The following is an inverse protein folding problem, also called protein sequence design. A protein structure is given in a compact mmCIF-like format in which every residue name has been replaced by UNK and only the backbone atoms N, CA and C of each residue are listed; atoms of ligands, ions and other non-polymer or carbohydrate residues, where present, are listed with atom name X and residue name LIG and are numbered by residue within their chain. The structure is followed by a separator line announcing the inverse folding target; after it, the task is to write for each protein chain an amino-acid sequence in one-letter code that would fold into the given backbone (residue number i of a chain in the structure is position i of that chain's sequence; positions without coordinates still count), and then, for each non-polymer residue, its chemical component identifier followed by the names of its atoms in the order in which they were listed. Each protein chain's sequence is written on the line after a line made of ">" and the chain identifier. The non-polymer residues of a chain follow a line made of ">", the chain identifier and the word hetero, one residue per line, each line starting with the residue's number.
data_IF_144550111927
#
_entry.id   IF_144550111927
#
_cell.length_a   1.000
_cell.length_b   1.000
_cell.length_c   1.000
_cell.angle_alpha   90.00
_cell.angle_beta   90.00
_cell.angle_gamma   90.00
#
_symmetry.space_group_name_H-M   'P 1'
#
loop_
_entity.id
_entity.type
_entity.pdbx_description
1 polymer ?
#
# COMPACT_ATOMS: atom_id res chain seq x y z
N UNK A 1 6.56 -11.93 -22.98
CA UNK A 1 7.45 -10.81 -22.71
C UNK A 1 6.75 -9.70 -21.63
N UNK A 2 7.65 -9.72 -20.80
CA UNK A 2 6.86 -8.99 -19.49
C UNK A 2 8.19 -7.53 -19.60
N UNK A 3 8.55 -6.80 -20.87
CA UNK A 3 9.27 -5.83 -20.68
C UNK A 3 8.83 -4.29 -20.55
N UNK A 4 9.22 -4.36 -19.40
CA UNK A 4 8.57 -2.29 -19.20
C UNK A 4 9.74 -2.67 -17.36
N UNK A 5 9.28 -1.00 -16.86
CA UNK A 5 10.12 -0.46 -15.79
C UNK A 5 9.54 -1.31 -14.67
N UNK A 6 8.55 -2.16 -14.93
CA UNK A 6 7.55 -2.36 -13.68
C UNK A 6 7.63 -4.29 -14.37
N UNK A 7 8.79 -4.80 -13.80
CA UNK A 7 9.22 -5.98 -13.89
C UNK A 7 7.87 -6.94 -13.35
N UNK A 8 7.40 -7.42 -12.92
CA UNK A 8 6.78 -8.93 -12.54
C UNK A 8 7.74 -9.72 -12.67
N UNK A 9 8.43 -10.10 -11.37
CA UNK A 9 9.20 -11.05 -11.02
C UNK A 9 8.97 -12.58 -11.15
N UNK A 10 9.29 -12.96 -12.21
CA UNK A 10 8.94 -14.64 -12.48
C UNK A 10 9.48 -15.88 -11.18
N UNK A 11 10.82 -15.03 -10.37
CA UNK A 11 10.78 -15.92 -9.74
C UNK A 11 11.33 -15.05 -8.03
N UNK A 12 10.35 -14.83 -7.53
CA UNK A 12 10.63 -14.01 -5.81
C UNK A 12 11.44 -14.60 -5.18
N UNK A 13 11.98 -15.97 -4.90
CA UNK A 13 13.06 -16.16 -4.01
C UNK A 13 14.30 -15.58 -4.66
N UNK A 14 14.38 -15.81 -5.87
CA UNK A 14 15.67 -14.73 -6.68
C UNK A 14 15.89 -13.51 -6.02
N UNK A 15 14.77 -12.54 -5.94
CA UNK A 15 14.38 -11.52 -5.89
C UNK A 15 14.62 -11.19 -4.11
N UNK A 16 13.85 -12.24 -3.59
CA UNK A 16 14.16 -12.03 -2.23
C UNK A 16 15.39 -11.62 -1.56
N UNK A 17 16.42 -12.58 -2.57
CA UNK A 17 17.86 -13.23 -2.11
C UNK A 17 18.83 -11.66 -2.66
N UNK A 18 18.15 -11.43 -4.06
CA UNK A 18 18.83 -9.91 -3.99
C UNK A 18 18.63 -8.60 -3.16
N UNK A 19 17.09 -8.44 -2.86
CA UNK A 19 16.96 -7.50 -1.94
C UNK A 19 17.79 -7.26 -0.50
N UNK A 20 18.35 -8.92 0.01
CA UNK A 20 18.55 -8.84 1.20
C UNK A 20 19.99 -8.32 1.16
N UNK A 21 20.56 -7.89 0.13
CA UNK A 21 22.17 -7.27 -0.06
C UNK A 21 21.89 -5.79 -0.61
N UNK A 22 21.95 -4.79 0.45
CA UNK A 22 21.80 -3.14 -0.40
C UNK A 22 22.95 -3.01 -1.66
N UNK A 23 23.89 -4.02 -1.29
CA UNK A 23 24.71 -3.82 -2.81
C UNK A 23 24.47 -4.28 -4.06
N UNK A 24 24.14 -3.77 -5.21
CA UNK A 24 24.27 -4.22 -6.04
C UNK A 24 25.24 -3.99 -7.53
N UNK A 25 25.84 -5.31 -7.60
CA UNK A 25 27.13 -4.76 -8.67
C UNK A 25 26.30 -4.89 -9.86
N UNK A 26 25.04 -5.41 -10.53
CA UNK A 26 24.70 -5.19 -11.71
C UNK A 26 23.76 -3.84 -12.22
N UNK A 27 23.90 -2.99 -11.32
CA UNK A 27 23.58 -1.47 -11.65
C UNK A 27 24.59 -0.41 -11.42
N UNK A 28 26.00 -0.45 -12.43
CA UNK A 28 26.14 0.40 -12.45
C UNK A 28 27.26 0.55 -10.75
N UNK A 29 28.84 0.33 -11.29
CA UNK A 29 29.84 0.29 -10.51
C UNK A 29 29.68 0.07 -9.30
N UNK A 30 28.91 -0.85 -8.25
CA UNK A 30 28.23 -0.95 -6.81
C UNK A 30 27.65 0.34 -6.44
N UNK A 31 26.47 0.38 -6.43
CA UNK A 31 25.70 1.38 -6.43
C UNK A 31 25.01 0.38 -5.15
N UNK A 32 24.49 1.42 -3.56
CA UNK A 32 23.69 1.09 -2.65
C UNK A 32 22.13 1.31 -3.27
N UNK A 33 21.31 0.20 -3.47
CA UNK A 33 20.33 0.35 -4.14
C UNK A 33 19.12 0.24 -3.02
N UNK A 34 18.75 1.18 -3.15
CA UNK A 34 18.05 1.68 -1.84
C UNK A 34 16.11 1.46 -2.33
N UNK A 35 15.62 1.21 -3.67
CA UNK A 35 14.76 0.72 -4.39
C UNK A 35 14.03 -0.71 -4.08
N UNK A 36 14.83 -1.53 -3.79
CA UNK A 36 14.50 -2.55 -3.17
C UNK A 36 13.98 -2.53 -1.59
N UNK A 37 14.31 -1.83 -0.80
CA UNK A 37 14.15 -2.32 0.95
C UNK A 37 13.26 -1.71 0.80
N UNK A 38 12.04 -1.08 0.29
CA UNK A 38 10.69 -0.91 0.53
C UNK A 38 10.06 -2.27 -0.06
N UNK A 39 10.53 -3.42 -0.42
CA UNK A 39 9.73 -4.35 -1.26
C UNK A 39 9.92 -5.62 -0.48
N UNK A 40 10.60 -5.59 0.72
CA UNK A 40 11.23 -6.73 1.32
C UNK A 40 9.72 -7.43 2.14
N UNK A 41 8.73 -6.86 2.65
CA UNK A 41 7.73 -7.61 3.14
C UNK A 41 6.86 -8.51 2.02
N UNK A 42 6.78 -7.45 0.84
CA UNK A 42 5.83 -8.46 -0.36
C UNK A 42 6.50 -9.40 -0.89
N UNK A 43 7.49 -8.99 -1.21
CA UNK A 43 8.61 -10.09 -1.84
C UNK A 43 8.42 -11.44 -0.71
N UNK A 44 8.91 -11.03 0.29
CA UNK A 44 8.58 -12.39 1.33
C UNK A 44 7.69 -13.23 0.85
N UNK A 45 6.54 -12.28 1.11
CA UNK A 45 5.42 -13.64 1.08
C UNK A 45 5.22 -14.02 -0.10
N UNK A 46 5.50 -13.43 -1.21
CA UNK A 46 5.46 -14.00 -2.25
C UNK A 46 6.32 -14.97 -2.79
N UNK A 47 7.54 -15.13 -2.20
CA UNK A 47 8.41 -16.11 -1.83
C UNK A 47 8.27 -17.07 -1.12
N UNK A 48 7.62 -16.91 -0.25
CA UNK A 48 6.69 -18.23 0.78
C UNK A 48 6.13 -18.61 0.10
N UNK A 49 5.37 -18.11 -0.66
CA UNK A 49 4.17 -18.51 -1.45
C UNK A 49 4.36 -19.26 -2.83
N UNK A 50 6.14 -19.01 -3.50
CA UNK A 50 6.64 -19.68 -4.65
C UNK A 50 7.14 -21.30 -3.67
N UNK A 51 7.78 -20.82 -2.88
CA UNK A 51 8.79 -21.97 -2.47
C UNK A 51 7.23 -23.02 -1.43
N UNK A 52 6.10 -22.90 -0.88
CA UNK A 52 5.41 -23.73 -0.92
C UNK A 52 4.80 -24.33 -2.17
N UNK A 53 3.77 -23.64 -2.88
CA UNK A 53 3.27 -24.24 -4.09
C UNK A 53 4.35 -24.91 -5.06
N UNK A 54 5.52 -24.45 -5.09
CA UNK A 54 6.87 -24.95 -5.86
C UNK A 54 6.48 -24.98 -7.76
N UNK A 55 5.58 -23.19 -7.80
CA UNK A 55 5.45 -22.84 -9.11
C UNK A 55 5.89 -21.46 -8.54
N UNK A 56 6.37 -20.46 -9.52
CA UNK A 56 6.38 -19.11 -9.49
C UNK A 56 5.41 -18.55 -9.96
N UNK A 57 4.48 -19.47 -11.29
CA UNK A 57 2.90 -18.92 -11.42
C UNK A 57 2.15 -18.53 -10.39
N UNK A 58 1.79 -19.59 -9.68
CA UNK A 58 0.92 -19.08 -8.07
C UNK A 58 0.94 -17.97 -7.71
N UNK A 59 2.32 -17.38 -7.13
CA UNK A 59 3.26 -16.35 -6.53
C UNK A 59 2.65 -14.83 -7.30
N UNK A 60 2.78 -15.23 -8.86
CA UNK A 60 2.93 -14.00 -9.83
C UNK A 60 1.50 -13.76 -10.17
N UNK A 61 0.39 -14.92 -10.15
CA UNK A 61 -1.08 -14.65 -10.39
C UNK A 61 -1.73 -14.19 -8.60
N UNK A 62 -1.56 -14.66 -7.79
CA UNK A 62 -1.65 -13.85 -6.65
C UNK A 62 -1.08 -12.45 -6.46
N UNK A 63 0.10 -12.02 -6.88
CA UNK A 63 0.48 -10.58 -7.07
C UNK A 63 -0.85 -10.12 -8.36
N UNK A 64 -1.15 -10.40 -9.07
CA UNK A 64 -1.72 -9.55 -10.00
C UNK A 64 -3.29 -9.84 -10.01
N UNK A 65 -3.32 -10.76 -9.20
CA UNK A 65 -4.93 -10.99 -8.79
C UNK A 65 -5.22 -9.71 -7.59
N UNK A 66 -4.00 -9.83 -6.77
CA UNK A 66 -4.01 -8.89 -4.97
C UNK A 66 -4.03 -7.40 -5.84
N UNK A 67 -3.26 -7.06 -6.57
CA UNK A 67 -3.11 -5.55 -7.21
C UNK A 67 -4.60 -5.22 -7.90
N UNK A 68 -5.38 -5.86 -8.11
CA UNK A 68 -6.52 -5.65 -8.61
C UNK A 68 -7.94 -5.60 -7.66
N UNK A 69 -7.55 -6.82 -7.08
CA UNK A 69 -8.59 -6.96 -5.73
C UNK A 69 -8.31 -6.24 -4.75
N UNK A 70 -7.41 -5.79 -4.33
CA UNK A 70 -7.46 -4.83 -3.58
C UNK A 70 -8.06 -3.73 -3.17
N UNK A 71 -7.53 -2.97 -4.39
CA UNK A 71 -7.86 -1.35 -4.78
C UNK A 71 -10.08 -1.24 -5.04
N UNK A 72 -10.35 -2.42 -5.29
CA UNK A 72 -12.14 -2.69 -5.29
C UNK A 72 -12.62 -3.13 -4.25
N UNK A 73 -11.72 -3.70 -3.41
CA UNK A 73 -12.19 -4.32 -1.40
C UNK A 73 -12.11 -3.09 -0.52
N UNK A 74 -10.70 -2.60 -0.82
CA UNK A 74 -10.51 -0.89 -0.25
C UNK A 74 -11.64 -0.01 -0.44
N UNK A 75 -11.91 0.30 -1.45
CA UNK A 75 -13.45 1.75 -1.74
C UNK A 75 -14.45 1.04 -1.77
N UNK A 76 -14.68 -0.14 -1.69
CA UNK A 76 -16.15 -1.13 -1.34
C UNK A 76 -16.21 -0.79 0.11
N UNK A 77 -14.86 -1.04 0.77
CA UNK A 77 -14.99 -1.06 2.38
C UNK A 77 -15.60 0.21 2.57
N UNK A 78 -14.55 1.69 2.06
CA UNK A 78 -15.03 3.06 2.22
C UNK A 78 -16.37 3.24 2.33
N UNK A 79 -16.71 3.41 1.14
CA UNK A 79 -18.14 3.08 0.34
C UNK A 79 -19.26 2.71 1.15
N UNK A 80 -18.62 1.68 2.37
CA UNK A 80 -19.70 1.03 3.57
C UNK A 80 -19.70 1.68 4.28
N UNK A 81 -18.89 2.53 4.95
CA UNK A 81 -18.20 2.80 5.56
C UNK A 81 -18.83 4.12 6.58
N UNK A 82 -19.49 4.82 5.07
CA UNK A 82 -20.11 5.99 4.41
C UNK A 82 -21.66 5.54 4.55
N UNK A 83 -21.75 4.10 4.91
CA UNK A 83 -23.40 4.22 4.74
C UNK A 83 -23.66 3.57 3.79
N UNK A 84 -23.54 3.74 2.38
CA UNK A 84 -24.05 3.40 1.28
C UNK A 84 -24.35 2.10 1.28
N UNK A 85 -25.64 2.22 0.68
CA UNK A 85 -26.14 0.36 0.35
C UNK A 85 -25.13 -0.62 -0.39
N UNK A 86 -24.88 -1.34 -0.52
CA UNK A 86 -24.27 -3.28 -1.01
C UNK A 86 -23.93 -2.40 -2.40
N UNK A 87 -25.31 -2.65 -3.06
CA UNK A 87 -24.94 -2.59 -4.49
C UNK A 87 -24.78 -1.02 -4.82
N UNK A 88 -24.45 0.18 -4.03
CA UNK A 88 -24.18 0.85 -4.34
C UNK A 88 -22.35 1.66 -4.19
N UNK A 89 -22.35 0.86 -3.31
CA UNK A 89 -20.93 0.46 -2.68
C UNK A 89 -20.04 -0.58 -3.94
N UNK A 90 -20.88 -1.75 -4.15
CA UNK A 90 -20.32 -2.35 -5.16
C UNK A 90 -19.48 -1.14 -6.71
N UNK A 91 -20.87 -0.69 -7.19
CA UNK A 91 -20.43 0.27 -8.13
C UNK A 91 -19.90 0.83 -8.43
N UNK A 92 -19.41 1.97 -6.43
CA UNK A 92 -18.41 2.89 -6.40
C UNK A 92 -17.15 2.32 -6.57
N UNK A 93 -16.61 1.27 -6.33
CA UNK A 93 -15.69 0.19 -5.57
C UNK A 93 -15.27 -0.08 -7.63
N UNK A 94 -16.22 -0.84 -8.29
CA UNK A 94 -16.37 -0.91 -9.86
C UNK A 94 -15.91 -0.09 -10.45
N UNK A 95 -16.10 1.72 -10.24
CA UNK A 95 -16.22 2.89 -10.97
C UNK A 95 -14.78 3.19 -10.79
N UNK A 96 -13.99 2.93 -9.30
CA UNK A 96 -13.22 2.66 -9.25
C UNK A 96 -11.91 2.35 -9.80
N UNK A 97 -12.13 0.97 -10.06
CA UNK A 97 -10.95 0.38 -11.14
C UNK A 97 -11.32 0.61 -12.48
N UNK A 98 -12.04 0.60 -13.12
CA UNK A 98 -12.71 1.40 -14.10
C UNK A 98 -11.96 2.67 -14.78
N UNK A 99 -11.92 3.73 -13.57
CA UNK A 99 -11.29 5.17 -14.02
C UNK A 99 -9.94 4.78 -15.09
N UNK A 100 -10.01 5.92 -15.63
CA UNK A 100 -9.20 5.31 -16.81
C UNK A 100 -7.49 5.57 -16.20
N UNK A 101 -7.48 6.57 -14.99
CA UNK A 101 -6.02 7.09 -15.01
C UNK A 101 -5.78 6.08 -13.54
N UNK A 102 -6.53 5.01 -13.32
CA UNK A 102 -6.39 3.88 -12.22
C UNK A 102 -6.05 2.30 -13.06
N UNK A 103 -6.97 2.40 -13.76
CA UNK A 103 -6.78 1.18 -14.79
C UNK A 103 -5.14 1.42 -15.83
N UNK A 104 -5.05 2.42 -15.72
CA UNK A 104 -3.65 2.78 -16.55
C UNK A 104 -2.57 2.09 -15.78
N UNK A 105 -2.56 2.53 -14.24
CA UNK A 105 -1.34 2.23 -13.62
C UNK A 105 -1.72 0.65 -13.09
N UNK A 106 -2.63 -0.12 -13.42
CA UNK A 106 -3.22 -1.34 -13.04
C UNK A 106 -2.78 -2.33 -14.25
N UNK A 107 -2.89 -1.90 -15.58
CA UNK A 107 -2.79 -2.48 -16.65
C UNK A 107 -1.02 -2.17 -16.78
N UNK A 108 -0.44 -1.14 -16.57
CA UNK A 108 1.05 -1.02 -17.07
C UNK A 108 1.48 -2.32 -16.08
N UNK A 109 0.98 -2.82 -15.20
CA UNK A 109 1.50 -3.79 -14.53
C UNK A 109 3.20 -2.91 -13.52
N UNK A 110 3.09 -1.69 -13.41
CA UNK A 110 4.21 -1.07 -12.39
C UNK A 110 3.53 -1.37 -11.31
N UNK A 111 4.04 -2.47 -10.19
CA UNK A 111 3.70 -2.73 -8.92
C UNK A 111 3.80 -1.14 -7.99
N UNK A 112 4.56 -0.40 -8.17
CA UNK A 112 4.55 0.29 -7.41
C UNK A 112 3.91 1.35 -7.21
N UNK A 113 3.26 1.74 -8.93
CA UNK A 113 1.92 2.31 -9.03
C UNK A 113 0.29 1.98 -8.48
N UNK A 114 0.87 0.61 -8.91
CA UNK A 114 -0.62 -0.38 -8.67
C UNK A 114 -0.38 -0.52 -7.39
N UNK A 115 0.23 -0.71 -6.01
CA UNK A 115 0.50 -0.78 -4.82
C UNK A 115 -0.09 0.67 -4.42
N UNK A 116 0.38 1.93 -4.77
CA UNK A 116 -0.07 2.84 -4.57
C UNK A 116 -1.85 2.71 -4.31
N UNK A 117 -2.07 3.03 -5.59
CA UNK A 117 -3.53 2.49 -6.31
C UNK A 117 -4.30 1.52 -5.05
N UNK A 118 -4.03 1.15 -4.73
CA UNK A 118 -4.00 -0.41 -3.86
C UNK A 118 -4.64 0.28 -2.26
N UNK A 119 -3.54 0.80 -1.75
CA UNK A 119 -2.95 1.46 -0.85
C UNK A 119 -4.08 2.42 -0.26
N UNK A 120 -4.13 3.59 -1.10
CA UNK A 120 -4.95 4.75 -0.87
C UNK A 120 -6.07 4.31 -0.28
N UNK A 121 -7.43 3.75 -0.81
CA UNK A 121 -8.44 3.48 -0.26
C UNK A 121 -8.32 2.49 1.33
N UNK A 122 -7.98 1.86 1.16
CA UNK A 122 -7.30 0.95 2.94
C UNK A 122 -7.29 1.97 3.83
N UNK A 123 -6.21 3.03 3.59
CA UNK A 123 -5.94 3.85 4.24
C UNK A 123 -6.82 4.58 4.63
N UNK A 124 -7.62 5.51 3.65
CA UNK A 124 -8.92 6.03 3.67
C UNK A 124 -10.10 5.15 4.64
N UNK A 125 -9.87 3.95 4.29
CA UNK A 125 -11.14 3.30 5.23
C UNK A 125 -10.50 3.29 6.87
N UNK A 126 -8.97 2.71 6.75
CA UNK A 126 -8.81 2.45 8.07
C UNK A 126 -9.00 3.99 9.35
N UNK A 127 -8.90 5.15 8.70
CA UNK A 127 -8.69 5.85 9.06
C UNK A 127 -9.87 6.35 9.49
N UNK A 128 -10.95 5.84 8.85
CA UNK A 128 -12.65 6.28 9.34
C UNK A 128 -12.90 5.84 9.78
N UNK A 129 -12.88 3.91 9.80
CA UNK A 129 -13.01 3.22 10.84
C UNK A 129 -12.78 3.28 12.03
N UNK A 130 -11.48 3.13 12.37
CA UNK A 130 -10.94 2.89 13.82
C UNK A 130 -10.28 4.32 14.28
N UNK A 131 -10.81 5.63 13.75
CA UNK A 131 -10.41 7.28 14.28
C UNK A 131 -10.43 7.40 16.02
N UNK A 132 -11.46 6.35 16.45
CA UNK A 132 -12.08 6.32 17.78
C UNK A 132 -11.03 5.24 18.70
N UNK A 133 -10.63 4.70 18.18
CA UNK A 133 -9.49 3.83 18.77
C UNK A 133 -8.40 3.70 18.47
N UNK A 134 -7.55 4.20 19.48
CA UNK A 134 -6.08 4.41 18.58
C UNK A 134 -5.19 3.42 18.75
N UNK A 135 -5.40 2.71 18.85
CA UNK A 135 -4.72 1.56 19.26
C UNK A 135 -4.57 0.47 17.87
N UNK A 136 -6.41 0.44 17.68
CA UNK A 136 -6.60 0.00 16.66
C UNK A 136 -6.20 0.49 15.05
N UNK A 137 -6.22 1.95 15.26
CA UNK A 137 -5.81 2.97 14.28
C UNK A 137 -4.18 2.45 13.91
N UNK A 138 -3.35 2.48 14.93
CA UNK A 138 -2.00 2.29 14.71
C UNK A 138 -1.83 1.05 14.41
N UNK A 139 -2.03 0.25 14.93
CA UNK A 139 -2.13 -1.41 14.28
C UNK A 139 -2.28 -1.75 13.20
N UNK A 140 -3.53 -1.31 12.63
CA UNK A 140 -4.19 -1.37 10.89
C UNK A 140 -3.31 -0.76 10.21
N UNK A 141 -3.28 0.91 10.56
CA UNK A 141 -2.26 1.66 9.61
C UNK A 141 -1.13 1.33 9.76
N UNK A 142 -0.31 0.80 10.17
CA UNK A 142 1.18 0.42 10.34
C UNK A 142 1.33 -1.11 9.44
N UNK A 143 0.27 -1.94 9.54
CA UNK A 143 0.32 -3.30 9.15
C UNK A 143 0.31 -2.93 7.53
N UNK A 144 -0.99 -2.09 7.37
CA UNK A 144 -1.23 -1.78 5.99
C UNK A 144 0.02 -1.69 5.37
N UNK A 145 0.16 -0.30 5.62
CA UNK A 145 1.85 0.27 5.48
C UNK A 145 2.79 -0.20 5.03
N UNK A 146 3.09 -1.72 6.01
CA UNK A 146 3.68 -2.50 5.77
C UNK A 146 3.81 -3.52 4.45
N UNK A 147 2.24 -4.01 4.86
CA UNK A 147 2.17 -4.87 3.68
C UNK A 147 2.10 -3.64 1.68
N UNK A 148 1.69 -2.64 1.97
CA UNK A 148 2.28 -2.11 0.88
C UNK A 148 3.30 -1.20 0.72
N UNK A 149 4.65 -1.83 1.12
CA UNK A 149 5.98 -1.12 1.00
C UNK A 149 6.06 -1.03 -0.14
N UNK A 150 5.79 -1.17 -1.02
CA UNK A 150 6.16 -1.35 -2.20
C UNK A 150 5.56 -0.01 -2.88
N UNK A 151 4.66 0.71 -2.42
CA UNK A 151 3.68 2.29 -3.25
C UNK A 151 5.27 3.00 -2.06
N UNK A 152 6.16 3.20 -1.26
CA UNK A 152 6.82 4.08 -1.00
C UNK A 152 8.18 4.10 -1.17
N UNK A 153 8.38 2.98 -2.46
CA UNK A 153 9.62 3.18 -3.85
C UNK A 153 9.59 3.73 -4.37
N UNK A 154 8.28 5.01 -4.48
CA UNK A 154 8.20 5.93 -5.61
C UNK A 154 8.27 6.88 -4.28
N UNK A 155 8.61 7.55 -3.68
CA UNK A 155 8.86 8.74 -2.84
C UNK A 155 7.71 9.86 -3.17
N UNK A 156 7.54 10.47 -4.06
CA UNK A 156 6.34 11.06 -4.05
C UNK A 156 4.96 10.39 -4.44
N UNK A 157 4.40 9.06 -4.69
CA UNK A 157 3.66 8.33 -4.85
C UNK A 157 3.26 8.15 -3.43
N UNK A 158 3.88 7.44 -2.11
CA UNK A 158 3.90 7.47 -1.07
C UNK A 158 3.67 8.67 0.00
N UNK A 159 3.66 9.32 -0.05
CA UNK A 159 3.63 10.78 0.20
C UNK A 159 1.60 11.05 -0.05
N UNK A 160 1.68 11.13 -1.66
CA UNK A 160 -0.19 10.75 -2.15
C UNK A 160 -0.83 10.31 -0.79
N UNK A 161 -0.33 8.41 -0.64
CA UNK A 161 -0.82 7.70 0.03
C UNK A 161 -1.37 8.25 1.41
N UNK A 162 -0.44 8.66 1.89
CA UNK A 162 -0.85 9.04 3.59
C UNK A 162 -1.22 10.44 3.00
N UNK A 163 -1.21 11.50 2.03
CA UNK A 163 -2.56 12.21 1.93
C UNK A 163 -3.60 12.10 2.28
N UNK A 164 -4.25 10.89 1.74
CA UNK A 164 -5.57 10.35 2.18
C UNK A 164 -6.03 10.23 3.36
N UNK A 165 -4.89 9.66 4.23
CA UNK A 165 -5.09 9.73 5.88
C UNK A 165 -5.55 10.97 5.60
N UNK A 166 -5.43 11.89 5.64
CA UNK A 166 -5.31 13.21 6.07
C UNK A 166 -6.38 13.89 5.48
N UNK A 167 -6.51 13.69 4.49
CA UNK A 167 -8.14 13.82 4.11
C UNK A 167 -9.33 13.25 4.64
N UNK A 168 -9.21 12.10 5.15
CA UNK A 168 -10.08 11.41 6.05
C UNK A 168 -10.05 11.75 7.26
N UNK A 169 -9.27 11.82 7.76
CA UNK A 169 -9.03 13.12 9.42
C UNK A 169 -10.02 14.20 9.04
N UNK A 170 -10.02 15.20 8.11
CA UNK A 170 -10.71 16.35 7.37
C UNK A 170 -11.71 15.98 7.70
N UNK A 171 -12.51 15.03 6.62
CA UNK A 171 -13.90 14.72 6.50
C UNK A 171 -14.59 14.51 7.69
N UNK A 172 -13.55 13.67 8.69
CA UNK A 172 -14.20 13.13 9.71
C UNK A 172 -14.25 14.30 10.94
N UNK A 173 -13.49 15.30 10.89
CA UNK A 173 -13.17 16.64 11.50
C UNK A 173 -14.25 17.54 11.26
N UNK A 174 -15.17 17.47 10.35
CA UNK A 174 -15.91 18.44 9.17
C UNK A 174 -17.21 17.97 9.31
N UNK A 175 -17.56 16.70 9.17
CA UNK A 175 -18.50 15.95 8.75
C UNK A 175 -19.15 15.00 9.96
N UNK A 176 -18.20 14.42 10.49
CA UNK A 176 -18.75 12.97 11.41
C UNK A 176 -18.78 13.45 12.94
N UNK A 177 -17.63 14.19 12.93
CA UNK A 177 -17.49 14.64 14.51
C UNK A 177 -17.09 16.08 14.67
N UNK A 178 -18.39 16.80 14.06
CA UNK A 178 -18.37 18.45 13.78
C UNK A 178 -17.60 19.00 15.48
N UNK A 179 -17.30 18.43 16.30
CA UNK A 179 -16.45 19.14 17.71
C UNK A 179 -15.30 18.50 17.79
N UNK A 180 -14.48 17.76 16.76
CA UNK A 180 -13.33 17.71 16.65
C UNK A 180 -12.34 18.54 17.18
N UNK A 181 -11.72 18.74 18.08
CA UNK A 181 -10.95 20.09 18.63
C UNK A 181 -9.42 19.57 17.38
N UNK A 182 -8.65 20.48 17.37
CA UNK A 182 -7.47 20.82 16.59
C UNK A 182 -6.04 19.98 17.42
N UNK A 183 -6.48 19.79 18.72
CA UNK A 183 -5.76 18.73 19.37
C UNK A 183 -5.89 17.52 19.36
N UNK A 184 -7.00 16.90 19.56
CA UNK A 184 -7.47 15.91 18.87
C UNK A 184 -6.76 14.91 17.35
N UNK A 185 -7.45 16.23 16.34
CA UNK A 185 -6.72 16.00 15.33
C UNK A 185 -5.31 15.54 14.54
N UNK A 186 -4.56 16.93 16.07
CA UNK A 186 -3.11 16.49 15.58
C UNK A 186 -2.72 15.25 16.50
N UNK A 187 -3.31 15.09 17.56
CA UNK A 187 -3.31 13.68 18.22
C UNK A 187 -2.90 12.15 17.25
N UNK A 188 -4.33 12.52 16.36
CA UNK A 188 -4.25 11.17 15.10
C UNK A 188 -3.45 11.59 14.21
N UNK A 189 -3.31 12.22 13.62
CA UNK A 189 -2.19 12.60 12.51
C UNK A 189 -0.74 12.01 13.44
N UNK A 190 -0.25 12.47 14.56
CA UNK A 190 1.06 12.08 15.13
C UNK A 190 1.28 10.61 15.19
N UNK A 191 -0.63 9.48 16.13
CA UNK A 191 -0.63 8.41 15.74
C UNK A 191 -0.33 7.61 14.47
N UNK A 192 -1.10 8.38 13.72
CA UNK A 192 -0.80 7.43 11.64
C UNK A 192 0.82 7.78 11.81
N UNK A 193 1.19 9.09 12.13
CA UNK A 193 2.82 9.29 11.48
C UNK A 193 3.65 8.15 12.06
N UNK A 194 3.52 7.62 13.79
CA UNK A 194 4.45 7.34 14.56
C UNK A 194 3.74 5.36 13.77
N UNK A 195 2.82 4.94 13.78
CA UNK A 195 2.53 3.78 13.19
C UNK A 195 3.17 3.60 11.79
N UNK A 196 3.25 4.43 11.17
CA UNK A 196 3.72 4.21 9.49
C UNK A 196 5.52 4.17 9.73
N UNK A 197 5.85 5.15 10.57
CA UNK A 197 7.97 4.97 10.88
C UNK A 197 8.35 3.63 11.34
N UNK A 198 7.00 3.33 12.57
CA UNK A 198 7.62 2.21 13.57
C UNK A 198 7.39 0.75 12.69
N UNK A 199 6.06 0.43 11.79
CA UNK A 199 6.27 -0.39 11.06
C UNK A 199 7.12 -0.37 9.77
N UNK A 200 7.49 0.81 9.49
CA UNK A 200 8.11 1.06 7.81
C UNK A 200 9.65 0.65 8.64
N UNK A 201 9.96 1.14 9.99
CA UNK A 201 11.50 0.98 10.16
C UNK A 201 12.88 0.59 9.29
N UNK A 202 12.64 -0.88 9.39
CA UNK A 202 13.22 -1.76 8.70
C UNK A 202 14.00 -1.22 7.17
N UNK A 203 12.84 -0.49 6.69
CA UNK A 203 13.48 0.10 5.26
C UNK A 203 13.57 1.24 5.34
N UNK A 204 13.09 2.35 6.03
CA UNK A 204 13.66 3.64 6.64
C UNK A 204 15.15 3.77 7.10
N UNK A 205 15.99 3.19 7.90
CA UNK A 205 17.02 3.23 8.36
C UNK A 205 17.78 3.48 6.95
N UNK A 206 17.37 2.51 5.95
CA UNK A 206 18.32 2.62 4.71
C UNK A 206 18.64 3.65 3.96
N UNK A 207 17.35 4.96 4.29
CA UNK A 207 17.31 6.25 3.79
C UNK A 207 18.49 7.26 4.58
N UNK A 208 18.61 6.48 5.41
CA UNK A 208 20.15 7.29 6.33
C UNK A 208 21.70 7.13 6.38
#
# INVERSE_FOLDING_TARGET
>A
ILGGEGNIFLNFTEQLKATSYQWFSVYGQGMINLAPSGTGVNVLLLSLLENLSKNPFIANFVLVFSLHYFPFLGMYLVAREINLRPLSAFLVALFYLINPSISQYLNNLNQWNASVVALMPFLFWITLRFYKDNLKLFFFYGATTAIFSFAYTNQPLGVIANLSSLISLYIISFHVNKKMVYSEFLKKYVIILSAFILFNFWWLLNLF
#
